data_IF_617797513323
#
_entry.id   IF_617797513323
#
_cell.length_a   1.000
_cell.length_b   1.000
_cell.length_c   1.000
_cell.angle_alpha   90.00
_cell.angle_beta   90.00
_cell.angle_gamma   90.00
#
_symmetry.space_group_name_H-M   'P 1'
#
loop_
_entity.id
_entity.type
_entity.pdbx_description
1 polymer ?
#
# COMPACT_ATOMS: atom_id res chain seq x y z
N UNK A 1 15.17 12.15 -16.62
CA UNK A 1 13.74 12.59 -16.69
C UNK A 1 12.78 10.94 -16.11
N UNK A 2 13.10 9.88 -16.18
CA UNK A 2 12.62 8.96 -15.52
C UNK A 2 12.71 8.47 -14.33
N UNK A 3 14.06 9.04 -13.74
CA UNK A 3 14.34 9.05 -12.32
C UNK A 3 13.43 9.70 -11.48
N UNK A 4 12.92 11.11 -11.84
CA UNK A 4 12.31 12.29 -11.42
C UNK A 4 10.81 11.83 -11.52
N UNK A 5 10.22 11.67 -12.23
CA UNK A 5 9.04 10.42 -12.23
C UNK A 5 8.74 9.46 -11.34
N UNK A 6 9.58 9.04 -11.19
CA UNK A 6 9.25 7.44 -10.30
C UNK A 6 9.99 7.77 -8.59
N UNK A 7 10.48 9.18 -8.60
CA UNK A 7 10.57 9.49 -6.92
C UNK A 7 9.11 10.51 -6.63
N UNK A 8 8.29 11.23 -7.99
CA UNK A 8 7.54 11.74 -7.90
C UNK A 8 6.03 10.74 -6.89
N UNK A 9 6.21 9.36 -7.87
CA UNK A 9 5.09 8.62 -7.34
C UNK A 9 5.42 7.85 -6.30
N UNK A 10 6.91 7.28 -5.68
CA UNK A 10 7.12 6.80 -4.73
C UNK A 10 6.44 7.96 -3.15
N UNK A 11 6.58 9.36 -3.72
CA UNK A 11 6.04 9.87 -2.76
C UNK A 11 4.60 10.01 -2.37
N UNK A 12 3.65 9.86 -3.49
CA UNK A 12 2.99 10.08 -3.66
C UNK A 12 1.84 8.84 -2.79
N UNK A 13 3.11 7.51 -3.30
CA UNK A 13 2.28 6.39 -2.75
C UNK A 13 2.72 6.51 -1.00
N UNK A 14 3.65 6.89 -0.94
CA UNK A 14 3.45 6.95 0.81
C UNK A 14 2.66 7.86 1.68
N UNK A 15 2.23 8.88 0.97
CA UNK A 15 1.08 9.81 1.07
C UNK A 15 -0.30 8.93 0.88
N UNK A 16 -1.02 7.72 0.25
CA UNK A 16 -1.97 7.30 -0.01
C UNK A 16 -1.77 6.34 1.39
N UNK A 17 -0.50 5.30 1.32
CA UNK A 17 -0.70 4.54 2.57
C UNK A 17 -0.90 5.21 3.62
N UNK A 18 -0.41 6.14 4.51
CA UNK A 18 -0.86 7.04 5.25
C UNK A 18 -2.68 7.30 5.42
N UNK A 19 -2.94 7.90 4.34
CA UNK A 19 -4.37 8.29 4.28
C UNK A 19 -5.07 6.23 4.76
N UNK A 20 -4.73 5.60 3.90
CA UNK A 20 -5.68 4.66 3.86
C UNK A 20 -5.40 4.03 5.28
N UNK A 21 -4.96 4.07 5.97
CA UNK A 21 -4.46 3.79 7.25
C UNK A 21 -5.14 4.56 7.92
N UNK A 22 -5.12 5.56 8.37
CA UNK A 22 -6.32 6.12 9.29
C UNK A 22 -7.81 6.06 8.65
N UNK A 23 -8.02 6.23 7.68
CA UNK A 23 -9.49 6.08 6.46
C UNK A 23 -10.03 4.50 6.85
N UNK A 24 -8.98 3.85 6.95
CA UNK A 24 -9.40 2.23 7.44
C UNK A 24 -9.96 1.81 8.32
N UNK A 25 -9.12 2.84 9.98
CA UNK A 25 -9.42 2.58 11.18
C UNK A 25 -11.11 3.34 11.11
N UNK A 26 -11.09 4.53 10.62
CA UNK A 26 -12.30 5.13 10.87
C UNK A 26 -13.32 4.32 10.38
N UNK A 27 -13.23 3.65 9.25
CA UNK A 27 -14.20 2.72 8.33
C UNK A 27 -14.59 1.33 9.69
N UNK A 28 -13.82 0.98 10.05
CA UNK A 28 -13.72 -0.42 10.95
C UNK A 28 -14.65 0.13 12.25
N UNK A 29 -14.34 1.62 12.68
CA UNK A 29 -14.99 1.84 13.97
C UNK A 29 -16.01 2.57 13.65
N UNK A 30 -16.55 3.19 12.74
CA UNK A 30 -18.05 3.66 12.60
C UNK A 30 -18.94 2.88 11.98
N UNK A 31 -18.56 1.90 10.71
CA UNK A 31 -19.16 1.49 10.26
C UNK A 31 -19.34 -0.46 10.28
N UNK A 32 -18.18 -0.63 10.74
CA UNK A 32 -17.99 -2.00 11.46
C UNK A 32 -18.39 -2.46 12.59
N UNK A 33 -18.38 -1.30 13.63
CA UNK A 33 -18.90 -1.25 14.78
C UNK A 33 -17.48 -1.69 15.83
N UNK A 34 -16.43 -2.27 15.23
CA UNK A 34 -15.33 -2.61 16.31
C UNK A 34 -14.99 -1.74 17.40
N UNK A 35 -14.11 -2.34 18.12
CA UNK A 35 -13.65 -1.44 19.21
C UNK A 35 -12.76 -0.94 18.34
N UNK A 36 -11.78 0.42 19.27
CA UNK A 36 -10.66 1.03 18.52
C UNK A 36 -9.83 0.21 18.74
N UNK A 37 -9.58 -0.82 19.56
CA UNK A 37 -8.26 -1.82 19.52
C UNK A 37 -8.41 -3.01 18.66
N UNK A 38 -9.32 -3.37 18.60
CA UNK A 38 -9.84 -4.07 17.36
C UNK A 38 -9.76 -4.11 16.01
N UNK A 39 -10.56 -2.43 16.19
CA UNK A 39 -10.00 -1.70 14.81
C UNK A 39 -8.34 -1.57 14.38
N UNK A 40 -7.58 -0.82 14.99
CA UNK A 40 -6.28 -0.51 14.96
C UNK A 40 -5.47 -1.81 14.88
N UNK A 41 -5.76 -2.58 15.48
CA UNK A 41 -4.79 -4.17 15.37
C UNK A 41 -5.39 -4.48 13.96
N UNK A 42 -6.36 -4.56 13.26
CA UNK A 42 -6.76 -4.91 11.82
C UNK A 42 -6.04 -4.02 10.98
N UNK A 43 -5.65 -3.07 11.06
CA UNK A 43 -4.83 -2.23 10.20
C UNK A 43 -3.60 -2.19 10.36
N UNK A 44 -3.72 -2.40 11.55
CA UNK A 44 -1.69 -2.80 11.92
C UNK A 44 -1.45 -3.99 11.30
N UNK A 45 -2.63 -4.90 11.09
CA UNK A 45 -2.28 -6.46 10.47
C UNK A 45 -2.12 -6.13 8.88
N UNK A 46 -2.98 -5.85 8.69
CA UNK A 46 -3.33 -5.25 6.90
C UNK A 46 -1.93 -4.70 7.01
N UNK A 47 -1.45 -3.44 7.20
CA UNK A 47 -0.03 -2.58 7.00
C UNK A 47 1.20 -3.74 7.00
N UNK A 48 1.09 -4.33 8.17
CA UNK A 48 2.30 -5.39 8.13
C UNK A 48 2.26 -6.22 7.01
N UNK A 49 1.06 -6.97 6.31
CA UNK A 49 1.05 -7.99 5.45
C UNK A 49 1.54 -7.01 4.47
N UNK A 50 0.86 -5.83 3.89
CA UNK A 50 1.31 -4.99 2.94
C UNK A 50 2.59 -4.76 2.82
N UNK A 51 3.73 -4.64 3.92
CA UNK A 51 4.86 -4.53 4.05
C UNK A 51 5.69 -5.66 3.70
N UNK A 52 5.17 -6.93 4.10
CA UNK A 52 5.60 -8.21 3.31
C UNK A 52 5.37 -8.53 1.91
N UNK A 53 4.18 -8.49 1.65
CA UNK A 53 4.07 -8.04 -0.03
C UNK A 53 5.13 -7.13 -1.22
N UNK A 54 5.54 -6.48 -0.30
CA UNK A 54 6.67 -5.44 -0.86
C UNK A 54 7.60 -6.02 -1.23
N UNK A 55 8.49 -7.07 -0.37
CA UNK A 55 9.07 -7.95 -0.57
C UNK A 55 9.14 -8.64 -1.54
N UNK A 56 8.18 -9.84 -1.53
CA UNK A 56 7.83 -10.38 -2.51
C UNK A 56 7.74 -10.12 -3.93
N UNK A 57 7.11 -8.56 -4.20
CA UNK A 57 6.89 -7.94 -5.28
C UNK A 57 8.50 -7.13 -5.92
N UNK A 58 9.68 -7.00 -4.61
CA UNK A 58 10.94 -6.43 -4.99
C UNK A 58 11.77 -7.82 -5.80
N UNK A 59 11.18 -9.47 -5.13
CA UNK A 59 11.69 -10.53 -6.33
C UNK A 59 12.07 -10.89 -7.27
N UNK A 60 10.13 -10.82 -7.04
CA UNK A 60 9.09 -10.56 -8.95
C UNK A 60 9.68 -9.67 -9.87
N UNK A 61 9.87 -8.54 -9.35
CA UNK A 61 10.24 -7.28 -10.28
C UNK A 61 11.74 -7.51 -10.64
N UNK A 62 12.44 -8.32 -9.78
CA UNK A 62 14.34 -8.68 -10.34
C UNK A 62 14.35 -9.76 -10.79
N UNK A 63 13.19 -10.78 -11.07
CA UNK A 63 13.64 -12.21 -11.15
C UNK A 63 12.75 -12.41 -13.00
N UNK A 64 11.12 -11.77 -13.17
CA UNK A 64 10.40 -12.21 -14.06
C UNK A 64 9.66 -10.82 -14.59
N UNK A 65 9.51 -9.76 -14.00
CA UNK A 65 9.01 -8.67 -14.71
C UNK A 65 9.97 -7.24 -14.87
N UNK A 66 9.57 -6.73 -16.29
CA UNK A 66 10.56 -5.39 -16.65
C UNK A 66 9.99 -4.31 -15.57
N UNK A 67 11.02 -3.62 -14.68
CA UNK A 67 10.75 -2.43 -13.89
C UNK A 67 9.38 -1.67 -13.85
N UNK A 68 9.52 -1.36 -15.28
CA UNK A 68 8.28 -0.20 -15.77
C UNK A 68 6.92 -1.28 -15.61
N UNK A 69 6.81 -2.31 -16.26
CA UNK A 69 5.56 -3.42 -16.21
C UNK A 69 5.27 -3.25 -14.61
N UNK A 70 6.34 -3.66 -13.74
CA UNK A 70 5.68 -3.66 -12.16
C UNK A 70 5.95 -2.40 -11.56
N UNK A 71 5.80 -1.35 -11.95
CA UNK A 71 5.35 0.14 -11.86
C UNK A 71 4.07 0.36 -12.11
N UNK A 72 3.43 0.03 -13.31
CA UNK A 72 2.34 0.28 -13.84
C UNK A 72 1.34 -0.75 -13.02
N UNK A 73 1.77 -2.22 -12.60
CA UNK A 73 0.74 -2.86 -11.90
C UNK A 73 0.51 -2.68 -10.48
N UNK A 74 2.14 -2.07 -9.80
CA UNK A 74 1.77 -1.84 -8.25
C UNK A 74 1.01 -0.67 -8.41
N UNK A 75 1.06 0.55 -9.20
CA UNK A 75 0.24 1.47 -9.16
C UNK A 75 -1.39 1.38 -9.31
N UNK A 76 -1.40 0.47 -10.16
CA UNK A 76 -2.79 0.49 -10.53
C UNK A 76 -3.46 -0.22 -9.57
N UNK A 77 -3.07 -1.02 -8.93
CA UNK A 77 -3.64 -1.77 -7.77
C UNK A 77 -3.25 -1.05 -6.52
N UNK A 78 -2.84 -0.31 -6.57
CA UNK A 78 -2.91 0.71 -5.15
C UNK A 78 -4.22 1.70 -5.27
N UNK A 79 -4.09 1.74 -6.92
CA UNK A 79 -5.69 3.15 -7.42
C UNK A 79 -6.74 2.57 -6.80
N UNK A 80 -6.81 0.79 -6.78
CA UNK A 80 -7.92 0.09 -7.03
C UNK A 80 -8.67 -0.08 -5.28
N UNK A 81 -7.46 0.03 -4.44
CA UNK A 81 -7.27 -0.46 -2.98
C UNK A 81 -7.48 0.83 -2.33
#
# INVERSE_FOLDING_TARGET
>A
MVIFITAVVEIMLSLITSCNGVTLVDYFFKSMHYSVAESSNMVTNFLGTAYLLSIIWGFISDSYITRFTTFLVSGTLQLMV
#
